data_IF_526288078370
#
_entry.id   IF_526288078370
#
_cell.length_a   1.000
_cell.length_b   1.000
_cell.length_c   1.000
_cell.angle_alpha   90.00
_cell.angle_beta   90.00
_cell.angle_gamma   90.00
#
_symmetry.space_group_name_H-M   'P 1'
#
loop_
_entity.id
_entity.type
_entity.pdbx_description
1 polymer ?
#
# COMPACT_ATOMS: atom_id res chain seq x y z
N UNK A 1 -15.52 10.37 1.44
CA UNK A 1 -14.82 10.21 -0.12
C UNK A 1 -13.48 10.67 0.54
N UNK A 2 -13.33 11.81 0.13
CA UNK A 2 -12.03 12.45 0.89
C UNK A 2 -11.15 11.97 2.01
N UNK A 3 -11.91 11.40 3.03
CA UNK A 3 -11.35 10.60 4.24
C UNK A 3 -10.74 9.36 3.93
N UNK A 4 -10.82 8.48 3.19
CA UNK A 4 -10.20 7.22 2.77
C UNK A 4 -9.10 7.48 2.34
N UNK A 5 -8.29 8.98 1.13
CA UNK A 5 -7.26 9.12 0.72
C UNK A 5 -7.11 9.31 1.56
N UNK A 6 -7.31 10.57 2.39
CA UNK A 6 -6.84 11.19 3.81
C UNK A 6 -5.84 10.43 4.66
N UNK A 7 -6.94 9.68 4.72
CA UNK A 7 -6.23 8.58 6.02
C UNK A 7 -5.20 7.74 5.20
N UNK A 8 -5.28 7.25 4.22
CA UNK A 8 -4.16 6.22 3.55
C UNK A 8 -2.81 6.98 3.17
N UNK A 9 -2.88 8.40 2.82
CA UNK A 9 -1.59 9.24 2.80
C UNK A 9 -0.87 9.44 4.52
N UNK A 10 -2.18 9.54 5.07
CA UNK A 10 -1.19 9.44 6.80
C UNK A 10 -0.97 8.16 7.23
N UNK A 11 -0.75 7.63 6.81
CA UNK A 11 -0.11 5.82 6.63
C UNK A 11 1.14 6.03 6.18
N UNK A 12 1.44 6.66 5.32
CA UNK A 12 2.55 7.00 4.09
C UNK A 12 3.38 7.95 5.02
N UNK A 13 3.11 8.97 5.54
CA UNK A 13 3.79 9.91 6.10
C UNK A 13 4.32 9.21 7.64
N UNK A 14 3.29 8.09 8.03
CA UNK A 14 3.97 7.23 9.24
C UNK A 14 4.99 6.88 8.67
N UNK A 15 5.34 5.86 7.99
CA UNK A 15 6.25 4.79 7.34
C UNK A 15 7.27 5.78 6.90
N UNK A 16 7.22 7.11 6.69
CA UNK A 16 8.31 7.54 6.35
C UNK A 16 8.66 8.28 6.99
N UNK A 17 8.41 8.86 8.59
CA UNK A 17 8.54 9.17 9.39
C UNK A 17 9.56 8.30 10.03
N UNK A 18 9.79 7.10 10.32
CA UNK A 18 10.59 6.30 10.90
C UNK A 18 12.10 6.71 9.90
N UNK A 19 11.96 6.87 8.81
CA UNK A 19 12.96 6.54 7.71
C UNK A 19 13.72 7.91 7.59
N UNK A 20 13.32 9.23 7.84
CA UNK A 20 13.71 10.57 8.53
C UNK A 20 14.65 10.77 9.85
N UNK A 21 15.93 10.15 9.66
CA UNK A 21 17.08 10.51 10.10
C UNK A 21 17.55 11.59 9.27
N UNK A 22 17.85 12.82 9.23
CA UNK A 22 18.76 13.42 8.59
C UNK A 22 18.72 13.63 6.85
N UNK A 23 17.39 14.05 6.50
CA UNK A 23 18.16 14.88 5.25
C UNK A 23 16.86 15.50 4.74
N UNK A 24 17.19 17.16 5.06
CA UNK A 24 16.61 17.81 4.19
C UNK A 24 15.86 17.88 2.75
N UNK A 25 14.96 16.85 2.61
CA UNK A 25 14.28 17.02 1.33
C UNK A 25 13.06 17.84 1.18
N UNK A 26 12.96 19.00 0.51
CA UNK A 26 12.07 20.01 -0.12
C UNK A 26 10.84 19.23 0.03
N UNK A 27 9.95 19.21 0.85
CA UNK A 27 8.69 18.23 0.77
C UNK A 27 7.72 19.93 0.70
N UNK A 28 7.24 19.73 -0.63
CA UNK A 28 6.63 20.91 -1.00
C UNK A 28 4.96 21.21 0.30
N UNK A 29 5.16 22.11 1.07
CA UNK A 29 3.99 22.65 2.04
C UNK A 29 2.53 22.16 1.88
N UNK A 30 2.29 21.58 0.96
CA UNK A 30 0.97 21.17 0.49
C UNK A 30 0.20 19.93 1.89
N UNK A 31 1.01 19.44 2.48
CA UNK A 31 0.37 18.55 2.89
C UNK A 31 1.10 18.38 4.63
N UNK A 32 1.24 19.43 4.90
CA UNK A 32 1.37 19.37 6.95
C UNK A 32 0.44 19.08 7.51
N UNK A 33 0.30 17.78 7.81
CA UNK A 33 -0.49 17.11 8.98
C UNK A 33 -0.10 17.04 10.45
N UNK A 34 -0.78 17.26 11.19
CA UNK A 34 -0.20 17.44 12.51
C UNK A 34 0.93 15.67 13.10
N UNK A 35 1.71 15.83 13.80
CA UNK A 35 2.69 14.89 14.81
C UNK A 35 1.58 13.83 14.62
N UNK A 36 1.91 12.60 14.58
CA UNK A 36 1.35 11.25 14.49
C UNK A 36 1.08 11.06 16.36
N UNK A 37 0.06 10.81 16.53
CA UNK A 37 -0.21 10.34 17.90
C UNK A 37 0.44 9.15 18.33
N UNK A 38 0.73 8.35 17.53
CA UNK A 38 1.44 6.95 17.92
C UNK A 38 2.80 6.65 18.18
N UNK A 39 3.40 8.42 17.44
CA UNK A 39 4.82 8.20 17.71
C UNK A 39 4.92 8.50 18.99
N UNK A 40 4.20 8.96 19.88
CA UNK A 40 4.64 8.81 21.17
C UNK A 40 3.83 7.65 22.40
N UNK A 41 3.00 6.62 21.57
CA UNK A 41 2.79 5.58 22.42
C UNK A 41 3.35 4.48 22.76
N UNK A 42 3.96 4.52 24.04
CA UNK A 42 4.51 3.61 24.65
C UNK A 42 3.52 2.15 24.74
N UNK A 43 3.43 1.27 24.24
CA UNK A 43 3.15 0.23 24.12
C UNK A 43 3.56 -0.99 25.62
N UNK A 44 2.67 -0.93 26.57
CA UNK A 44 3.21 -1.69 28.06
C UNK A 44 2.14 -2.63 28.28
N UNK A 45 2.97 -3.71 28.43
CA UNK A 45 2.45 -4.90 28.31
C UNK A 45 1.89 -5.14 29.75
N UNK A 46 0.53 -5.05 29.96
CA UNK A 46 0.30 -6.11 31.69
C UNK A 46 0.37 -7.59 31.38
N UNK A 47 1.49 -8.20 31.66
CA UNK A 47 2.40 -9.33 32.05
C UNK A 47 0.88 -10.38 32.61
N UNK A 48 0.39 -9.64 33.88
CA UNK A 48 -0.36 -10.34 34.43
C UNK A 48 -1.86 -10.66 33.47
N UNK A 49 -2.25 -10.28 32.46
CA UNK A 49 -3.48 -10.28 32.05
C UNK A 49 -2.91 -10.75 30.67
N UNK A 50 -1.90 -11.59 30.13
CA UNK A 50 -1.46 -12.14 28.78
C UNK A 50 -2.42 -13.53 28.60
N UNK A 51 -3.25 -13.63 27.94
CA UNK A 51 -4.04 -14.73 27.47
C UNK A 51 -3.41 -15.47 26.32
N UNK A 52 -3.01 -16.74 26.79
CA UNK A 52 -2.17 -17.34 25.61
C UNK A 52 -3.14 -17.86 25.01
N UNK A 53 -4.07 -18.42 24.88
CA UNK A 53 -4.82 -18.89 24.09
C UNK A 53 -5.98 -17.95 22.81
N UNK A 54 -5.98 -16.62 23.00
CA UNK A 54 -6.56 -15.55 22.64
C UNK A 54 -4.57 -15.53 21.23
N UNK A 55 -3.65 -15.00 22.44
CA UNK A 55 -2.76 -15.02 21.51
C UNK A 55 -2.34 -16.23 20.08
N UNK A 56 -2.53 -17.44 20.59
CA UNK A 56 -1.97 -18.47 19.90
C UNK A 56 -3.21 -18.82 18.53
N UNK A 57 -4.56 -17.87 18.90
CA UNK A 57 -5.58 -17.91 18.13
C UNK A 57 -5.35 -16.51 17.12
N UNK A 58 -5.02 -15.45 17.42
CA UNK A 58 -4.80 -14.31 17.01
C UNK A 58 -3.61 -14.08 15.88
N UNK A 59 -2.79 -14.45 16.57
CA UNK A 59 -1.68 -13.98 15.78
C UNK A 59 -1.23 -14.90 14.47
N UNK A 60 -2.12 -16.16 14.65
CA UNK A 60 -1.67 -16.71 13.21
C UNK A 60 -2.44 -16.26 12.03
N UNK A 61 -3.88 -15.39 12.35
CA UNK A 61 -4.41 -14.39 11.49
C UNK A 61 -3.73 -13.57 11.09
N UNK A 62 -3.19 -12.76 12.29
CA UNK A 62 -2.31 -11.79 11.71
C UNK A 62 -0.99 -11.98 10.22
N UNK A 63 -0.55 -12.90 10.97
CA UNK A 63 0.51 -13.55 9.76
C UNK A 63 0.29 -13.83 8.58
N UNK A 64 -1.07 -14.37 8.31
CA UNK A 64 -1.87 -14.44 6.77
C UNK A 64 -2.18 -13.36 6.02
N UNK A 65 -2.32 -12.24 7.01
CA UNK A 65 -2.44 -11.13 6.34
C UNK A 65 -0.80 -10.27 6.04
N UNK A 66 -0.01 -10.15 6.70
CA UNK A 66 0.88 -9.55 6.07
C UNK A 66 1.75 -10.32 4.84
N UNK A 67 1.17 -11.51 4.14
CA UNK A 67 1.70 -11.68 3.18
C UNK A 67 3.12 -12.27 3.06
N UNK A 68 3.89 -12.82 4.38
CA UNK A 68 5.36 -13.12 4.54
C UNK A 68 5.82 -14.13 3.69
N UNK A 69 7.42 -14.56 3.70
CA UNK A 69 7.81 -15.54 3.53
C UNK A 69 7.33 -16.92 4.22
N UNK A 70 7.48 -17.92 4.25
CA UNK A 70 7.55 -18.97 5.19
C UNK A 70 8.84 -19.39 6.23
N UNK A 71 9.55 -18.54 5.78
CA UNK A 71 11.01 -18.39 6.84
C UNK A 71 10.69 -17.03 7.61
N UNK A 72 10.10 -16.03 7.10
CA UNK A 72 9.87 -15.01 7.90
C UNK A 72 8.58 -15.44 9.11
N UNK A 73 7.37 -16.15 8.40
CA UNK A 73 6.30 -16.50 9.24
C UNK A 73 6.90 -17.08 10.05
N UNK A 74 7.36 -18.14 10.20
CA UNK A 74 8.48 -18.90 11.14
C UNK A 74 9.34 -18.05 12.01
N UNK A 75 10.16 -17.58 12.00
CA UNK A 75 10.85 -16.81 12.80
C UNK A 75 9.77 -15.56 13.32
N UNK A 76 8.50 -15.16 13.54
CA UNK A 76 7.68 -14.12 13.37
C UNK A 76 6.62 -15.30 14.86
N UNK A 77 6.46 -16.75 14.43
CA UNK A 77 5.97 -17.78 15.38
C UNK A 77 6.91 -18.35 16.25
N UNK A 78 7.90 -18.42 15.99
CA UNK A 78 8.83 -18.44 17.59
C UNK A 78 9.63 -17.64 18.28
N UNK A 79 8.65 -16.37 18.13
CA UNK A 79 8.75 -15.74 19.00
C UNK A 79 7.91 -15.58 20.51
N UNK A 80 8.40 -15.11 21.84
CA UNK A 80 8.03 -15.00 22.70
C UNK A 80 6.62 -14.38 23.05
N UNK A 81 5.52 -15.37 23.95
CA UNK A 81 4.40 -14.69 23.52
C UNK A 81 4.01 -13.26 23.86
N UNK A 82 5.15 -12.88 24.69
CA UNK A 82 4.89 -10.66 25.07
C UNK A 82 5.02 -10.11 23.41
N UNK A 83 6.20 -10.74 22.85
CA UNK A 83 5.99 -9.75 21.53
C UNK A 83 5.35 -10.15 20.98
N UNK A 84 4.42 -11.37 20.70
CA UNK A 84 3.64 -11.73 19.51
C UNK A 84 2.22 -10.61 20.31
N UNK A 85 2.29 -10.14 21.43
CA UNK A 85 0.66 -9.79 22.13
C UNK A 85 1.24 -8.12 21.77
N UNK A 86 2.38 -7.92 21.96
CA UNK A 86 2.71 -6.78 21.49
C UNK A 86 2.48 -6.20 19.98
N UNK A 87 2.85 -7.00 19.13
CA UNK A 87 2.88 -6.98 17.95
C UNK A 87 0.89 -6.94 17.21
N UNK A 88 0.32 -7.46 18.16
CA UNK A 88 -1.30 -7.77 18.36
C UNK A 88 -1.83 -6.67 18.56
N UNK A 89 -1.13 -5.67 19.32
CA UNK A 89 -1.25 -4.62 19.86
C UNK A 89 -1.34 -3.30 19.41
N UNK A 90 -0.24 -3.41 18.84
CA UNK A 90 0.52 -2.26 18.16
C UNK A 90 -0.82 -2.65 16.58
N UNK A 91 -0.53 -3.52 15.80
CA UNK A 91 -1.47 -4.03 14.70
C UNK A 91 -2.85 -3.40 14.77
N UNK A 92 -3.27 -3.52 16.19
CA UNK A 92 -4.83 -3.26 16.37
C UNK A 92 -4.75 -1.74 16.56
N UNK A 93 -4.11 -0.63 16.76
CA UNK A 93 -3.81 0.74 17.26
C UNK A 93 -3.97 1.23 15.83
N UNK A 94 -2.79 0.34 14.67
CA UNK A 94 -2.66 1.15 13.53
C UNK A 94 -4.15 0.96 12.74
N UNK A 95 -4.66 -0.32 12.97
CA UNK A 95 -5.96 -0.83 12.14
C UNK A 95 -7.26 0.49 12.07
N UNK A 96 -7.34 0.49 13.43
CA UNK A 96 -8.45 1.25 14.05
C UNK A 96 -8.19 3.06 14.22
N UNK A 97 -6.78 3.14 13.65
CA UNK A 97 -6.21 4.54 13.44
C UNK A 97 -6.85 5.02 12.12
N UNK A 98 -5.91 4.31 11.24
CA UNK A 98 -5.71 4.47 9.87
C UNK A 98 -6.34 3.34 8.67
N UNK A 99 -7.37 2.78 9.48
CA UNK A 99 -8.62 1.77 8.53
C UNK A 99 -7.74 0.30 8.10
N UNK A 100 -6.49 0.21 8.60
CA UNK A 100 -5.65 -0.99 8.44
C UNK A 100 -6.55 -1.79 7.75
N UNK A 101 -6.82 -2.75 6.63
CA UNK A 101 -7.88 -4.18 6.49
C UNK A 101 -9.03 -3.85 6.35
N UNK A 102 -9.89 -2.55 6.15
CA UNK A 102 -10.99 -2.28 5.81
C UNK A 102 -10.86 -2.79 3.96
N UNK A 103 -11.40 -4.02 3.45
CA UNK A 103 -11.72 -4.46 2.24
C UNK A 103 -12.47 -3.32 1.60
N UNK A 104 -13.68 -2.54 1.87
CA UNK A 104 -14.54 -1.74 1.05
C UNK A 104 -13.95 -0.54 0.90
N UNK A 105 -12.55 -0.02 1.24
CA UNK A 105 -11.98 0.48 1.05
C UNK A 105 -10.99 0.37 -0.86
N UNK A 106 -11.31 -0.92 -1.00
CA UNK A 106 -10.58 -1.56 -2.15
C UNK A 106 -11.45 -1.22 -3.75
N UNK A 107 -12.81 -1.14 -3.16
CA UNK A 107 -14.00 -0.92 -3.52
C UNK A 107 -14.37 0.49 -4.17
N UNK A 108 -13.88 1.18 -3.16
CA UNK A 108 -14.19 3.18 -3.25
C UNK A 108 -13.02 3.22 -4.20
N UNK A 109 -11.60 2.75 -3.72
CA UNK A 109 -10.84 3.11 -4.92
C UNK A 109 -11.23 2.56 -6.20
N UNK A 110 -11.92 1.91 -6.96
CA UNK A 110 -12.20 1.22 -8.01
C UNK A 110 -13.37 2.32 -8.65
N UNK A 111 -14.55 1.97 -7.68
CA UNK A 111 -15.20 3.14 -8.00
C UNK A 111 -14.54 5.02 -8.28
N UNK A 112 -13.40 4.75 -7.62
CA UNK A 112 -13.11 6.29 -8.10
C UNK A 112 -12.25 6.36 -9.52
N UNK A 113 -11.70 5.38 -9.70
CA UNK A 113 -11.19 4.76 -11.25
C UNK A 113 -12.05 4.75 -12.26
N UNK A 114 -12.77 4.46 -11.63
CA UNK A 114 -14.19 3.88 -12.96
C UNK A 114 -15.04 4.86 -13.62
N UNK A 115 -15.27 6.36 -12.29
CA UNK A 115 -16.11 6.94 -12.00
C UNK A 115 -15.31 8.32 -12.51
N UNK A 116 -13.89 8.69 -12.27
CA UNK A 116 -13.06 9.91 -12.36
C UNK A 116 -12.52 8.87 -13.51
N UNK A 117 -12.13 10.10 -14.38
CA UNK A 117 -10.67 9.93 -15.26
C UNK A 117 -9.66 10.60 -14.77
N UNK A 118 -8.91 9.92 -13.97
CA UNK A 118 -7.64 9.94 -13.37
C UNK A 118 -6.63 10.35 -14.13
N UNK A 119 -6.63 10.62 -15.08
CA UNK A 119 -5.81 11.35 -16.24
C UNK A 119 -5.86 12.58 -16.46
N UNK A 120 -7.16 13.53 -15.74
CA UNK A 120 -7.30 14.81 -16.20
C UNK A 120 -7.17 15.69 -15.76
N UNK A 121 -6.56 15.80 -14.25
CA UNK A 121 -5.73 16.57 -13.63
C UNK A 121 -4.42 15.66 -12.60
N UNK A 122 -4.11 16.96 -11.61
CA UNK A 122 -2.91 16.78 -11.04
C UNK A 122 -3.54 16.72 -9.85
N UNK A 123 -5.08 17.13 -9.43
CA UNK A 123 -5.70 16.48 -8.63
C UNK A 123 -6.14 15.01 -8.34
N UNK A 124 -5.54 14.21 -9.29
CA UNK A 124 -6.44 13.67 -10.05
C UNK A 124 -4.84 12.60 -9.31
N UNK A 125 -3.97 13.08 -9.36
CA UNK A 125 -2.24 12.47 -8.74
C UNK A 125 -2.39 11.82 -7.47
N UNK A 126 -3.14 12.69 -6.77
CA UNK A 126 -2.78 12.25 -5.77
C UNK A 126 -3.91 11.09 -4.92
N UNK A 127 -4.45 10.90 -6.03
CA UNK A 127 -5.77 9.46 -5.59
C UNK A 127 -4.74 8.11 -6.18
N UNK A 128 -4.14 8.47 -7.15
CA UNK A 128 -3.01 7.28 -7.42
C UNK A 128 -1.81 6.93 -6.51
N UNK A 129 -1.52 8.32 -6.05
CA UNK A 129 -0.63 8.31 -4.90
C UNK A 129 -1.35 7.35 -3.38
N UNK A 130 -2.63 7.74 -2.82
CA UNK A 130 -3.17 6.89 -2.08
C UNK A 130 -3.07 5.39 -2.17
N UNK A 131 -3.61 5.36 -3.51
CA UNK A 131 -3.58 4.02 -3.89
C UNK A 131 -2.77 3.07 -4.10
N UNK A 132 -2.01 3.79 -4.65
CA UNK A 132 0.23 3.18 -4.40
C UNK A 132 -0.02 2.83 -2.87
N UNK A 133 0.26 3.52 -2.12
CA UNK A 133 0.43 3.48 -0.77
C UNK A 133 -0.98 1.97 -0.36
N UNK A 134 -1.64 2.35 -0.29
CA UNK A 134 -2.72 1.28 0.54
C UNK A 134 -2.40 0.26 -0.49
N UNK A 135 -1.66 -0.29 -1.38
CA UNK A 135 -1.74 -1.47 -2.12
C UNK A 135 -0.39 -1.65 -1.52
N UNK A 136 0.49 -0.75 -0.99
CA UNK A 136 1.98 -1.38 -0.30
C UNK A 136 1.61 -1.69 1.13
N UNK A 137 0.49 -1.18 2.17
CA UNK A 137 0.70 -1.10 3.24
C UNK A 137 -0.38 -1.54 3.62
N UNK A 138 -1.65 -1.79 3.18
CA UNK A 138 -2.55 -2.18 3.64
C UNK A 138 -2.52 -4.20 3.90
N UNK A 139 -3.24 -5.17 4.04
CA UNK A 139 -3.33 -5.88 4.43
C UNK A 139 -3.44 -7.12 2.95
N UNK A 140 -3.13 -8.35 3.55
CA UNK A 140 -3.55 -9.14 2.21
C UNK A 140 -4.98 -9.02 1.73
N UNK A 141 -5.44 -9.37 2.55
CA UNK A 141 -7.18 -9.37 2.24
C UNK A 141 -7.67 -8.12 1.37
N UNK A 142 -6.99 -7.18 1.85
CA UNK A 142 -7.23 -5.59 0.85
C UNK A 142 -6.64 -6.58 -0.56
N UNK A 143 -5.42 -6.52 -0.95
CA UNK A 143 -4.83 -6.64 -2.07
C UNK A 143 -5.50 -7.75 -2.82
N UNK A 144 -5.91 -9.29 -1.79
CA UNK A 144 -6.91 -10.18 -2.80
C UNK A 144 -8.26 -9.44 -3.46
N UNK A 145 -9.17 -8.48 -2.08
CA UNK A 145 -9.96 -7.80 -2.66
C UNK A 145 -10.03 -7.02 -4.25
N UNK A 146 -9.36 -6.14 -4.05
CA UNK A 146 -8.60 -5.34 -5.41
C UNK A 146 -8.31 -5.75 -6.58
N UNK A 147 -7.91 -6.97 -6.12
CA UNK A 147 -7.12 -7.92 -7.78
C UNK A 147 -8.97 -8.73 -8.27
N UNK A 148 -9.41 -8.94 -7.51
CA UNK A 148 -10.35 -10.20 -7.16
C UNK A 148 -11.76 -8.54 -8.25
N UNK A 149 -11.94 -7.77 -7.82
CA UNK A 149 -12.87 -6.72 -8.41
C UNK A 149 -12.30 -6.46 -9.81
N UNK A 150 -11.07 -6.45 -10.53
CA UNK A 150 -10.82 -6.02 -11.17
C UNK A 150 -9.60 -5.08 -11.53
N UNK A 151 -8.96 -4.40 -10.47
CA UNK A 151 -8.40 -3.65 -10.56
C UNK A 151 -6.73 -3.52 -10.86
N UNK A 152 -6.28 -4.68 -11.26
CA UNK A 152 -5.23 -4.78 -12.27
C UNK A 152 -5.51 -4.07 -13.77
N UNK A 153 -6.33 -4.55 -14.08
CA UNK A 153 -7.08 -4.62 -15.36
C UNK A 153 -7.02 -3.38 -15.43
N UNK A 154 -7.71 -2.73 -14.33
CA UNK A 154 -7.96 -1.12 -14.07
C UNK A 154 -6.82 -0.09 -14.38
N UNK A 155 -5.71 -0.69 -13.61
CA UNK A 155 -4.82 0.05 -13.71
C UNK A 155 -3.88 -0.14 -14.84
N UNK A 156 -4.17 -1.36 -15.65
CA UNK A 156 -3.03 -1.40 -16.96
C UNK A 156 -4.19 -0.59 -17.97
N UNK A 157 -5.47 -0.05 -18.19
CA UNK A 157 -5.90 0.63 -18.87
C UNK A 157 -5.84 2.31 -18.71
N UNK A 158 -5.68 2.62 -17.24
CA UNK A 158 -5.02 4.05 -17.33
C UNK A 158 -3.70 3.85 -17.77
N UNK A 159 -2.39 2.60 -17.36
CA UNK A 159 -1.36 2.82 -17.89
C UNK A 159 -1.30 3.21 -19.51
N UNK A 160 -2.01 2.19 -20.05
CA UNK A 160 -2.09 2.24 -21.74
C UNK A 160 -2.38 3.11 -22.40
N UNK A 161 -3.13 4.59 -21.95
CA UNK A 161 -3.37 5.72 -22.21
C UNK A 161 -2.30 6.75 -22.00
N UNK A 162 -1.11 7.15 -21.04
CA UNK A 162 -0.25 7.68 -20.61
C UNK A 162 0.58 8.11 -21.59
N UNK A 163 0.95 6.63 -22.35
CA UNK A 163 2.05 7.48 -23.91
C UNK A 163 1.20 8.08 -24.99
N UNK A 164 -0.31 8.03 -24.92
CA UNK A 164 -0.93 8.84 -25.97
C UNK A 164 -1.28 10.30 -25.46
N UNK A 165 -0.89 10.74 -24.34
CA UNK A 165 -1.33 12.05 -23.66
C UNK A 165 0.15 12.52 -22.70
N UNK A 166 -0.04 13.90 -24.02
CA UNK A 166 1.54 14.15 -23.20
C UNK A 166 1.06 15.28 -22.07
N UNK A 167 2.65 15.14 -20.98
CA UNK A 167 2.41 15.71 -19.56
C UNK A 167 1.67 14.35 -18.60
N UNK A 168 1.25 12.91 -18.72
CA UNK A 168 1.02 12.23 -17.61
C UNK A 168 2.54 11.22 -17.45
N UNK A 169 3.60 12.08 -17.08
CA UNK A 169 4.62 11.17 -16.58
C UNK A 169 4.60 10.85 -15.34
N UNK A 170 3.84 12.19 -14.39
CA UNK A 170 3.75 11.62 -12.97
C UNK A 170 2.62 10.48 -13.02
N UNK A 171 1.93 10.93 -13.33
CA UNK A 171 0.59 10.01 -13.00
C UNK A 171 0.97 8.32 -13.76
N UNK A 172 1.91 8.09 -14.81
CA UNK A 172 2.62 6.99 -15.19
C UNK A 172 3.00 6.13 -13.88
N UNK A 173 4.04 7.32 -13.70
CA UNK A 173 5.00 6.58 -11.99
C UNK A 173 4.31 6.31 -11.32
N UNK A 174 3.00 7.09 -10.90
CA UNK A 174 2.30 6.29 -9.54
C UNK A 174 1.29 5.03 -10.21
N UNK A 175 1.14 5.16 -11.29
CA UNK A 175 0.38 3.82 -11.56
C UNK A 175 1.74 3.05 -11.38
N UNK A 176 2.48 2.93 -11.80
CA UNK A 176 3.76 1.90 -12.15
C UNK A 176 4.32 1.55 -10.72
N UNK A 177 3.90 2.38 -9.69
CA UNK A 177 3.97 2.32 -8.20
C UNK A 177 3.09 1.21 -7.76
N UNK A 178 1.89 1.89 -8.50
CA UNK A 178 1.30 0.61 -8.35
C UNK A 178 1.06 -0.72 -8.49
N UNK A 179 1.68 -1.01 -9.83
CA UNK A 179 1.95 -2.52 -10.28
C UNK A 179 3.97 -3.05 -9.42
N UNK A 180 4.28 -2.49 -8.92
CA UNK A 180 5.44 -2.34 -8.20
C UNK A 180 4.55 -3.07 -6.64
N UNK A 181 4.07 -2.13 -6.05
CA UNK A 181 3.22 -3.02 -5.17
C UNK A 181 2.75 -4.00 -5.02
N UNK A 182 1.76 -4.38 -6.30
CA UNK A 182 1.16 -5.42 -6.70
C UNK A 182 2.23 -6.90 -6.69
N UNK A 183 3.25 -6.90 -7.30
CA UNK A 183 4.51 -7.85 -7.48
C UNK A 183 5.25 -7.89 -6.35
N UNK A 184 5.07 -7.20 -5.18
CA UNK A 184 5.46 -7.39 -3.53
C UNK A 184 4.03 -8.29 -3.15
N UNK A 185 3.05 -8.56 -3.66
CA UNK A 185 2.29 -9.37 -2.78
C UNK A 185 2.31 -10.40 -3.51
N UNK A 186 1.88 -11.93 -2.88
CA UNK A 186 1.99 -12.99 -3.54
C UNK A 186 0.85 -12.88 -4.73
N UNK A 187 -0.66 -12.51 -4.19
CA UNK A 187 -1.92 -12.99 -4.96
C UNK A 187 -1.49 -11.51 -6.21
N UNK A 188 -1.21 -10.28 -5.74
CA UNK A 188 -0.59 -9.33 -6.98
C UNK A 188 0.37 -10.28 -7.92
N UNK A 189 1.27 -10.64 -7.37
CA UNK A 189 2.38 -11.08 -8.51
C UNK A 189 1.71 -11.80 -9.36
N UNK A 190 0.79 -12.80 -8.46
CA UNK A 190 0.35 -14.35 -9.49
C UNK A 190 -0.35 -13.30 -10.88
N UNK A 191 -1.66 -12.57 -10.53
CA UNK A 191 -2.66 -11.77 -11.37
C UNK A 191 -1.91 -11.04 -12.49
N UNK A 192 -0.46 -10.04 -12.15
CA UNK A 192 0.57 -9.72 -12.95
C UNK A 192 1.36 -10.57 -13.93
N UNK A 193 1.79 -11.45 -13.66
CA UNK A 193 2.58 -12.31 -14.39
C UNK A 193 2.22 -13.02 -14.69
N UNK A 194 0.89 -13.19 -14.37
CA UNK A 194 -0.03 -14.14 -15.73
C UNK A 194 -0.73 -13.73 -16.89
N UNK A 195 -0.66 -12.19 -17.15
CA UNK A 195 -1.09 -11.49 -17.87
C UNK A 195 0.28 -10.85 -19.25
N UNK A 196 -0.30 -11.08 -19.96
CA UNK A 196 1.07 -11.04 -21.16
C UNK A 196 0.59 -9.21 -21.84
N UNK A 197 -1.27 -8.93 -21.96
CA UNK A 197 -0.93 -7.88 -21.95
C UNK A 197 -0.41 -6.68 -20.97
N UNK A 198 -0.54 -6.95 -19.64
CA UNK A 198 -0.38 -6.24 -18.65
C UNK A 198 1.42 -5.97 -18.54
N UNK A 199 1.64 -7.21 -18.83
CA UNK A 199 3.39 -6.80 -18.87
C UNK A 199 4.28 -6.12 -20.02
N UNK A 200 2.98 -6.45 -21.12
CA UNK A 200 3.25 -5.33 -22.67
C UNK A 200 2.98 -4.16 -22.22
N UNK A 201 1.89 -3.50 -21.54
CA UNK A 201 1.76 -2.29 -21.37
C UNK A 201 2.77 -1.47 -19.98
N UNK A 202 3.04 -2.46 -19.18
CA UNK A 202 4.59 -1.77 -18.12
C UNK A 202 5.54 -1.92 -18.88
N UNK A 203 5.99 -2.82 -19.79
CA UNK A 203 7.28 -2.51 -20.55
C UNK A 203 7.19 -1.61 -21.51
N UNK A 204 6.11 -1.35 -22.34
CA UNK A 204 5.87 0.39 -22.86
C UNK A 204 5.69 1.28 -22.45
N UNK A 205 5.83 1.68 -20.98
CA UNK A 205 5.87 2.61 -20.23
C UNK A 205 7.36 3.25 -20.08
N UNK A 206 8.32 2.40 -20.76
CA UNK A 206 9.76 2.61 -20.81
C UNK A 206 9.66 3.86 -22.17
N UNK A 207 8.90 4.17 -23.04
CA UNK A 207 8.59 4.92 -23.86
C UNK A 207 8.74 6.37 -23.13
N UNK A 208 8.31 6.45 -22.42
CA UNK A 208 8.20 7.84 -21.73
C UNK A 208 9.51 8.54 -21.47
N UNK A 209 9.29 9.84 -21.65
CA UNK A 209 10.88 10.69 -21.28
C UNK A 209 11.01 10.49 -20.04
N UNK A 210 10.03 10.00 -18.74
CA UNK A 210 10.64 10.45 -17.50
C UNK A 210 11.97 9.26 -17.19
N UNK A 211 12.75 9.80 -16.74
CA UNK A 211 14.02 9.38 -16.41
C UNK A 211 12.76 8.12 -14.84
N UNK A 212 11.98 8.68 -13.74
CA UNK A 212 11.50 8.06 -13.20
C UNK A 212 10.67 6.64 -13.56
N UNK A 213 9.52 7.03 -14.76
CA UNK A 213 9.18 5.83 -15.33
C UNK A 213 10.48 4.84 -15.55
N UNK A 214 11.28 5.03 -15.96
CA UNK A 214 11.98 4.26 -16.66
C UNK A 214 13.19 3.50 -15.49
N UNK A 215 13.85 4.07 -14.41
CA UNK A 215 14.09 3.34 -13.29
C UNK A 215 13.29 2.84 -12.65
N UNK A 216 11.90 2.76 -12.31
CA UNK A 216 10.96 2.30 -12.06
C UNK A 216 10.67 0.77 -12.34
N UNK A 217 10.23 1.19 -14.03
CA UNK A 217 11.00 -0.23 -14.75
C UNK A 217 11.96 -0.81 -14.61
N UNK A 218 12.69 -0.63 -14.62
CA UNK A 218 14.26 -1.42 -13.77
C UNK A 218 14.00 -2.05 -12.63
N UNK A 219 13.61 -1.94 -11.65
CA UNK A 219 13.57 -2.39 -10.10
C UNK A 219 12.19 -3.02 -10.27
N UNK A 220 11.17 -3.23 -11.53
CA UNK A 220 10.34 -4.62 -11.10
C UNK A 220 11.18 -6.08 -10.93
#
# INVERSE_FOLDING_TARGET
MIDAVNQMLRCFNWVRSDDIKEEKMHIEEKYIFPPDPLHNLVFTLDAANLNKCEVDIAFPRLLAELDLSPENQKLLLDQPIEKKCLMLTEQNAIRDKYGIGNSKIAEKFLEMIQEHNLLDSDNNLYILEALFISLRTQSHSYVESFVKLGGSGQLKSLLSECPRRPGLEQHAAAILLCFRALLNSTVGRLVVLSSNDTLCVIASSTCLSSAKCKVIFFVF
#
